data_IF_308803511966
#
_entry.id   IF_308803511966
#
_cell.length_a   1.000
_cell.length_b   1.000
_cell.length_c   1.000
_cell.angle_alpha   90.00
_cell.angle_beta   90.00
_cell.angle_gamma   90.00
#
_symmetry.space_group_name_H-M   'P 1'
#
loop_
_entity.id
_entity.type
_entity.pdbx_description
1 polymer ?
#
# COMPACT_ATOMS: atom_id res chain seq x y z
N UNK A 1 15.35 1.55 -14.65
CA UNK A 1 15.53 2.22 -13.56
C UNK A 1 13.87 2.26 -12.99
N UNK A 2 13.85 2.31 -11.65
CA UNK A 2 13.20 2.76 -11.10
C UNK A 2 13.27 3.82 -10.23
N UNK A 3 12.24 4.84 -10.37
CA UNK A 3 11.93 6.34 -9.88
C UNK A 3 11.06 6.07 -8.93
N UNK A 4 11.03 6.71 -7.78
CA UNK A 4 9.84 6.65 -6.28
C UNK A 4 10.64 8.30 -6.31
N UNK A 5 9.67 9.29 -5.49
CA UNK A 5 9.87 10.09 -4.84
C UNK A 5 8.61 10.14 -3.78
N UNK A 6 8.69 11.19 -2.44
CA UNK A 6 8.09 11.23 -1.44
C UNK A 6 7.86 12.73 -0.87
N UNK A 7 6.80 13.32 -1.08
CA UNK A 7 6.35 14.28 -0.09
C UNK A 7 5.62 14.26 1.14
N UNK A 8 6.31 14.67 2.01
CA UNK A 8 5.78 14.74 3.71
C UNK A 8 5.54 16.68 3.92
N UNK A 9 4.05 16.33 4.69
CA UNK A 9 3.65 17.88 5.53
C UNK A 9 3.07 17.63 6.35
N UNK A 10 3.43 18.81 7.65
CA UNK A 10 2.86 18.66 8.54
C UNK A 10 2.68 19.99 9.75
N UNK A 11 1.65 20.58 9.72
CA UNK A 11 1.42 21.59 10.34
C UNK A 11 0.75 21.47 11.83
N UNK A 12 1.24 22.17 13.23
CA UNK A 12 0.66 22.00 14.30
C UNK A 12 0.05 23.69 14.76
N UNK A 13 -1.09 23.36 15.05
CA UNK A 13 -2.01 24.74 15.68
C UNK A 13 -2.32 24.31 17.12
N UNK A 14 -2.09 25.55 17.70
CA UNK A 14 -2.38 25.61 19.59
C UNK A 14 -3.47 26.05 19.58
N UNK A 15 -4.50 26.05 19.74
CA UNK A 15 -5.83 26.74 19.70
C UNK A 15 -5.91 27.50 21.38
N UNK A 16 -5.06 26.39 22.63
CA UNK A 16 -5.02 27.05 23.51
C UNK A 16 -3.70 26.56 24.11
N UNK A 17 -2.68 27.07 25.04
CA UNK A 17 -1.60 26.39 25.72
C UNK A 17 -1.59 25.12 26.15
N UNK A 18 -3.05 24.38 26.43
CA UNK A 18 -3.12 23.07 26.77
C UNK A 18 -3.57 22.18 25.68
N UNK A 19 -3.98 22.90 24.59
CA UNK A 19 -4.61 21.63 23.71
C UNK A 19 -4.64 22.55 22.10
N UNK A 20 -3.80 21.85 21.62
CA UNK A 20 -3.10 21.43 19.80
C UNK A 20 -3.50 20.28 19.41
N UNK A 21 -3.52 20.81 18.32
CA UNK A 21 -3.56 19.85 16.87
C UNK A 21 -2.68 19.81 15.91
N UNK A 22 -2.45 18.96 15.25
CA UNK A 22 -1.45 18.21 14.31
C UNK A 22 -1.79 17.98 13.01
N UNK A 23 -2.07 18.58 12.03
CA UNK A 23 -2.52 17.81 11.05
C UNK A 23 -1.11 17.32 9.68
N UNK A 24 -1.36 15.98 9.42
CA UNK A 24 -0.38 15.40 8.70
C UNK A 24 -0.44 14.92 7.70
N UNK A 25 0.82 15.20 6.63
CA UNK A 25 -0.06 13.73 5.25
C UNK A 25 1.20 13.76 4.35
N UNK A 26 1.32 13.04 3.50
CA UNK A 26 2.55 12.20 2.68
C UNK A 26 1.68 12.15 1.28
N UNK A 27 1.75 12.11 0.23
CA UNK A 27 2.12 10.92 -1.04
C UNK A 27 3.83 10.57 -1.17
N UNK A 28 3.72 9.36 -1.48
CA UNK A 28 4.73 8.75 -2.28
C UNK A 28 4.23 7.55 -3.40
N UNK A 29 5.09 7.89 -4.44
CA UNK A 29 4.99 7.53 -5.67
C UNK A 29 5.93 6.51 -6.23
N UNK A 30 5.89 5.08 -6.82
CA UNK A 30 6.76 4.82 -7.14
C UNK A 30 6.62 3.83 -8.99
N UNK A 31 7.24 4.49 -9.49
CA UNK A 31 6.90 4.20 -11.48
C UNK A 31 8.26 3.07 -11.46
N UNK A 32 7.55 2.10 -12.41
CA UNK A 32 8.83 1.83 -13.32
C UNK A 32 8.78 1.75 -14.15
N UNK A 33 10.09 1.54 -14.90
CA UNK A 33 10.34 1.71 -16.25
C UNK A 33 9.73 0.36 -17.28
N UNK A 34 10.09 0.51 -18.24
CA UNK A 34 8.77 -0.45 -19.23
C UNK A 34 9.65 -1.55 -19.47
N UNK A 35 10.85 -1.49 -19.03
CA UNK A 35 11.94 -2.96 -19.17
C UNK A 35 11.20 -3.65 -17.17
N UNK A 36 11.83 -2.35 -16.18
CA UNK A 36 11.41 -3.51 -15.28
C UNK A 36 9.92 -3.92 -14.84
N UNK A 37 9.04 -2.96 -15.83
CA UNK A 37 7.38 -3.33 -15.23
C UNK A 37 7.42 -4.34 -16.07
N UNK A 38 7.99 -4.79 -17.70
CA UNK A 38 7.27 -5.97 -18.42
C UNK A 38 8.05 -7.18 -16.95
N UNK A 39 9.07 -7.16 -17.00
CA UNK A 39 10.21 -8.24 -16.09
C UNK A 39 9.05 -8.29 -14.53
N UNK A 40 8.49 -7.73 -14.10
CA UNK A 40 7.49 -7.88 -13.33
C UNK A 40 6.21 -8.76 -13.45
N UNK A 41 5.37 -8.05 -14.55
CA UNK A 41 4.59 -8.56 -15.10
C UNK A 41 4.47 -9.98 -15.84
N UNK A 42 5.70 -10.16 -16.31
CA UNK A 42 6.09 -11.73 -16.95
C UNK A 42 6.41 -12.89 -15.67
N UNK A 43 6.92 -11.85 -14.82
CA UNK A 43 6.93 -12.82 -13.59
C UNK A 43 5.45 -13.15 -12.56
N UNK A 44 4.71 -12.08 -12.80
CA UNK A 44 3.59 -12.21 -12.06
C UNK A 44 2.49 -13.23 -12.86
N UNK A 45 2.63 -13.19 -14.41
CA UNK A 45 1.86 -13.72 -15.00
C UNK A 45 1.46 -13.28 -16.10
N UNK A 46 1.58 -11.92 -16.27
CA UNK A 46 0.82 -10.87 -17.04
C UNK A 46 1.53 -10.53 -18.08
N UNK A 47 2.27 -11.52 -18.50
CA UNK A 47 3.32 -11.12 -19.69
C UNK A 47 3.71 -12.19 -20.18
N UNK A 48 4.71 -12.12 -20.99
CA UNK A 48 5.60 -13.47 -22.41
C UNK A 48 7.09 -12.86 -22.07
N UNK A 49 7.97 -13.68 -22.44
CA UNK A 49 9.55 -14.06 -22.38
C UNK A 49 9.81 -14.40 -21.64
N UNK A 50 10.92 -13.40 -20.80
CA UNK A 50 12.04 -13.54 -19.87
C UNK A 50 12.41 -15.07 -19.34
N UNK A 51 11.44 -15.68 -18.97
CA UNK A 51 11.27 -17.17 -18.34
C UNK A 51 11.93 -17.98 -19.28
N UNK A 52 11.67 -17.98 -20.60
CA UNK A 52 11.97 -18.85 -21.96
C UNK A 52 12.89 -18.08 -22.88
N UNK A 53 13.96 -17.18 -22.04
CA UNK A 53 15.14 -16.70 -23.06
C UNK A 53 14.77 -15.60 -24.34
N UNK A 54 13.90 -14.84 -23.89
CA UNK A 54 13.13 -13.79 -25.08
C UNK A 54 12.91 -12.35 -24.03
N UNK A 55 13.03 -11.41 -24.43
CA UNK A 55 12.64 -10.17 -24.39
C UNK A 55 11.43 -10.16 -22.94
N UNK A 56 11.61 -10.07 -21.97
CA UNK A 56 10.25 -9.73 -21.73
C UNK A 56 9.05 -8.56 -22.23
N UNK A 57 7.83 -9.58 -22.15
CA UNK A 57 6.72 -7.87 -22.44
C UNK A 57 5.60 -8.47 -21.67
N UNK A 58 5.43 -7.25 -21.12
CA UNK A 58 3.86 -7.27 -20.16
C UNK A 58 2.94 -7.63 -21.26
N UNK A 59 1.80 -7.70 -20.91
CA UNK A 59 0.29 -8.02 -21.02
C UNK A 59 -0.27 -6.48 -21.48
N UNK A 60 -0.87 -6.12 -22.46
CA UNK A 60 -1.93 -4.92 -22.25
C UNK A 60 -2.44 -4.94 -20.78
N UNK A 61 -2.88 -3.49 -20.39
CA UNK A 61 -2.94 -3.38 -18.93
C UNK A 61 -2.49 -4.10 -17.72
N UNK A 62 -1.36 -4.47 -18.00
CA UNK A 62 -0.30 -4.51 -17.15
C UNK A 62 0.71 -3.47 -16.25
N UNK A 63 0.63 -3.23 -15.19
CA UNK A 63 0.86 -2.00 -15.14
C UNK A 63 1.23 -2.09 -12.93
N UNK A 64 2.44 -2.19 -12.93
CA UNK A 64 2.88 -2.08 -11.79
C UNK A 64 3.47 -0.99 -10.80
N UNK A 65 3.21 0.26 -11.36
CA UNK A 65 3.25 1.71 -10.99
C UNK A 65 2.14 1.25 -9.51
N UNK A 66 2.37 2.19 -8.33
CA UNK A 66 1.84 2.11 -7.07
C UNK A 66 2.32 3.83 -6.26
N UNK A 67 1.10 4.36 -5.57
CA UNK A 67 0.64 5.39 -5.31
C UNK A 67 0.35 5.10 -3.78
N UNK A 68 0.88 5.61 -3.00
CA UNK A 68 0.31 5.50 -1.22
C UNK A 68 0.18 7.20 -1.25
N UNK A 69 -1.08 7.58 -0.74
CA UNK A 69 -0.82 8.91 0.32
C UNK A 69 -1.33 8.82 1.77
N UNK A 70 -1.65 9.58 2.51
CA UNK A 70 -1.99 9.46 3.61
C UNK A 70 -2.02 10.81 4.26
N UNK A 71 -3.50 11.24 4.70
CA UNK A 71 -3.98 12.50 6.17
C UNK A 71 -4.46 11.40 7.30
N UNK A 72 -3.62 12.99 8.18
CA UNK A 72 -3.68 12.42 9.36
C UNK A 72 -3.96 13.92 10.47
N UNK A 73 -4.99 13.37 11.62
CA UNK A 73 -4.91 14.86 12.58
C UNK A 73 -4.36 14.05 14.35
N UNK A 74 -3.85 14.97 14.81
CA UNK A 74 -3.51 13.93 15.84
C UNK A 74 -4.06 15.10 16.80
N UNK A 75 -5.02 15.21 17.77
CA UNK A 75 -5.36 16.05 18.86
C UNK A 75 -4.56 15.75 19.82
N UNK A 76 -4.68 16.75 20.82
CA UNK A 76 -3.60 16.65 22.02
C UNK A 76 -4.03 17.70 23.12
N UNK A 77 -4.31 16.99 24.49
CA UNK A 77 -4.27 18.14 25.23
C UNK A 77 -3.45 17.74 26.92
N UNK A 78 -2.73 18.68 27.30
CA UNK A 78 -1.65 18.46 28.08
C UNK A 78 -2.55 18.94 29.33
N UNK A 79 -2.86 18.14 30.43
CA UNK A 79 -3.29 18.05 31.47
C UNK A 79 -2.65 19.08 32.53
N UNK A 80 -0.67 18.52 32.25
CA UNK A 80 0.07 18.94 32.94
C UNK A 80 1.40 18.59 32.33
N UNK A 81 2.88 19.28 32.72
CA UNK A 81 3.74 19.55 31.97
C UNK A 81 3.95 18.12 31.84
N UNK A 82 3.93 16.94 32.59
CA UNK A 82 4.22 15.58 32.58
C UNK A 82 2.70 14.50 31.86
N UNK A 83 1.58 15.37 31.83
CA UNK A 83 0.59 14.75 31.60
C UNK A 83 -0.28 15.34 30.61
N UNK A 84 -0.27 14.23 29.27
CA UNK A 84 -1.46 14.49 28.24
C UNK A 84 -1.97 13.61 27.92
N UNK A 85 -3.41 13.62 27.29
CA UNK A 85 -3.83 12.48 26.82
C UNK A 85 -4.28 12.64 25.26
N UNK A 86 -4.04 12.07 24.07
CA UNK A 86 -4.46 12.40 22.81
C UNK A 86 -4.89 11.58 22.09
N UNK A 87 -5.40 11.65 20.61
CA UNK A 87 -6.25 11.20 19.47
C UNK A 87 -5.67 11.31 18.86
N UNK A 88 -5.31 10.19 17.84
CA UNK A 88 -4.74 9.96 16.29
C UNK A 88 -5.54 9.63 15.57
N UNK A 89 -5.94 10.19 14.67
CA UNK A 89 -7.15 9.81 13.49
C UNK A 89 -5.80 9.83 11.81
N UNK A 90 -6.02 8.52 11.60
CA UNK A 90 -4.95 8.62 9.71
C UNK A 90 -6.18 7.76 9.14
N UNK A 91 -6.07 8.10 7.81
CA UNK A 91 -6.51 7.48 6.80
C UNK A 91 -5.21 7.66 5.70
N UNK A 92 -5.19 6.14 5.27
CA UNK A 92 -4.18 5.54 4.16
C UNK A 92 -4.71 5.64 2.87
N UNK A 93 -4.24 5.74 1.93
CA UNK A 93 -4.96 5.00 0.46
C UNK A 93 -3.68 4.46 -0.33
N UNK A 94 -3.90 3.14 -0.66
CA UNK A 94 -2.88 2.70 -1.59
C UNK A 94 -3.39 2.58 -2.64
N UNK A 95 -3.56 3.34 -3.90
CA UNK A 95 -3.58 3.14 -5.20
C UNK A 95 -2.52 2.14 -6.11
N UNK A 96 -2.86 0.70 -5.98
CA UNK A 96 -1.93 -0.31 -6.18
C UNK A 96 -1.74 -0.49 -8.24
N UNK A 97 -0.79 -1.32 -8.16
CA UNK A 97 -0.87 -1.96 -10.15
C UNK A 97 -1.77 -2.58 -10.26
N UNK A 98 -1.84 -2.78 -11.55
CA UNK A 98 -3.32 -2.93 -12.45
C UNK A 98 -2.74 -3.95 -13.19
N UNK A 99 -3.21 -5.43 -12.52
CA UNK A 99 -2.70 -6.39 -13.65
C UNK A 99 -4.19 -7.12 -14.47
N UNK A 100 -4.05 -7.61 -15.98
CA UNK A 100 -5.22 -8.08 -16.60
C UNK A 100 -5.78 -9.47 -16.19
N UNK A 101 -7.25 -9.04 -15.61
CA UNK A 101 -7.68 -10.12 -14.90
C UNK A 101 -7.29 -10.15 -13.28
N UNK A 102 -6.79 -9.51 -12.66
CA UNK A 102 -6.05 -9.46 -11.49
C UNK A 102 -5.35 -10.78 -11.26
N UNK A 103 -4.65 -11.60 -12.22
CA UNK A 103 -3.76 -12.94 -12.72
C UNK A 103 -2.42 -12.59 -11.24
N UNK A 104 -2.43 -13.16 -10.47
CA UNK A 104 -1.09 -13.69 -9.89
C UNK A 104 -0.34 -15.12 -10.14
N UNK A 105 1.16 -15.80 -10.36
CA UNK A 105 1.59 -16.25 -10.72
C UNK A 105 2.07 -16.66 -9.53
N UNK A 106 2.42 -18.16 -8.87
CA UNK A 106 2.84 -18.48 -7.72
C UNK A 106 4.09 -18.88 -8.42
N UNK A 107 5.20 -18.56 -8.19
CA UNK A 107 6.60 -19.15 -8.89
C UNK A 107 7.13 -20.64 -9.37
N UNK A 108 6.00 -21.70 -8.97
CA UNK A 108 5.61 -22.79 -8.87
C UNK A 108 5.09 -22.68 -10.71
N UNK A 109 4.98 -21.54 -11.54
CA UNK A 109 4.09 -21.59 -13.01
C UNK A 109 2.34 -22.00 -13.25
N UNK A 110 1.77 -21.73 -11.32
CA UNK A 110 0.69 -22.40 -11.27
C UNK A 110 -0.35 -20.96 -11.64
N UNK A 111 -1.02 -20.51 -12.86
CA UNK A 111 -1.76 -19.36 -12.81
C UNK A 111 -3.07 -19.65 -11.75
N UNK A 112 -3.30 -18.73 -11.07
CA UNK A 112 -3.76 -17.78 -9.64
C UNK A 112 -4.90 -16.85 -10.47
N UNK A 113 -5.99 -17.26 -10.86
CA UNK A 113 -6.60 -16.81 -11.38
C UNK A 113 -7.79 -16.51 -10.13
N UNK A 114 -8.23 -14.71 -9.58
CA UNK A 114 -9.48 -14.86 -8.52
C UNK A 114 -10.57 -14.76 -9.13
N UNK A 115 -11.16 -15.97 -8.81
CA UNK A 115 -12.89 -15.77 -8.87
C UNK A 115 -13.75 -14.98 -8.31
N UNK A 116 -13.78 -13.90 -8.60
CA UNK A 116 -15.46 -12.95 -7.97
C UNK A 116 -14.53 -12.50 -6.59
N UNK A 117 -13.62 -12.28 -6.78
CA UNK A 117 -13.23 -11.23 -5.61
C UNK A 117 -13.17 -11.86 -4.44
N UNK A 118 -12.59 -13.41 -4.68
CA UNK A 118 -12.74 -13.95 -3.06
C UNK A 118 -11.14 -14.42 -3.46
N UNK A 119 -10.62 -14.49 -1.99
CA UNK A 119 -9.05 -14.84 -1.95
C UNK A 119 -9.04 -16.67 -2.46
N UNK A 120 -9.64 -16.66 -3.07
CA UNK A 120 -9.43 -18.31 -3.74
C UNK A 120 -9.25 -18.08 -5.24
N UNK A 121 -7.87 -19.02 -5.61
CA UNK A 121 -7.58 -19.14 -7.05
C UNK A 121 -7.79 -20.24 -7.39
N UNK A 122 -8.37 -20.60 -8.87
CA UNK A 122 -8.26 -21.63 -9.28
C UNK A 122 -6.77 -22.36 -9.71
N UNK A 123 -6.70 -23.14 -9.01
CA UNK A 123 -5.19 -24.10 -9.61
C UNK A 123 -5.65 -25.28 -10.66
N UNK A 124 -5.16 -25.24 -11.92
CA UNK A 124 -5.15 -26.14 -12.95
C UNK A 124 -5.50 -27.31 -12.25
N UNK A 125 -5.51 -28.46 -12.94
CA UNK A 125 -5.70 -29.76 -13.03
C UNK A 125 -5.60 -30.70 -12.02
N UNK A 126 -4.87 -30.03 -10.55
CA UNK A 126 -4.49 -30.93 -9.57
C UNK A 126 -5.41 -30.84 -8.17
N UNK A 127 -6.38 -29.63 -8.71
CA UNK A 127 -7.41 -30.33 -7.58
C UNK A 127 -7.37 -29.32 -6.29
N UNK A 128 -6.63 -28.67 -6.11
CA UNK A 128 -6.78 -27.46 -4.87
C UNK A 128 -6.94 -26.04 -5.05
N UNK A 129 -7.58 -25.18 -4.39
CA UNK A 129 -7.80 -23.84 -4.22
C UNK A 129 -6.42 -23.71 -3.19
N UNK A 130 -5.59 -23.19 -4.08
CA UNK A 130 -4.45 -21.98 -3.35
C UNK A 130 -4.66 -20.65 -2.98
N UNK A 131 -4.73 -19.99 -1.72
CA UNK A 131 -4.87 -18.69 -1.41
C UNK A 131 -4.19 -17.68 -2.69
N UNK A 132 -4.88 -16.71 -2.88
CA UNK A 132 -4.64 -15.59 -4.06
C UNK A 132 -4.61 -14.26 -3.00
N UNK A 133 -3.87 -13.42 -3.32
CA UNK A 133 -4.22 -12.12 -3.27
C UNK A 133 -4.59 -11.63 -4.30
N UNK A 134 -5.47 -10.63 -4.38
CA UNK A 134 -5.80 -9.67 -5.18
C UNK A 134 -5.28 -8.52 -4.84
N UNK A 135 -4.15 -7.93 -6.47
CA UNK A 135 -4.25 -6.37 -6.38
C UNK A 135 -5.08 -5.75 -6.70
N UNK A 136 -5.30 -4.81 -5.83
CA UNK A 136 -6.64 -4.09 -5.71
C UNK A 136 -6.32 -2.44 -4.70
N UNK A 137 -6.68 -1.50 -5.17
CA UNK A 137 -6.70 0.00 -4.30
C UNK A 137 -7.25 -0.85 -3.13
N UNK A 138 -6.40 0.01 -2.04
CA UNK A 138 -7.17 -0.48 -0.38
C UNK A 138 -6.35 0.80 0.20
N UNK A 139 -7.47 0.84 0.97
CA UNK A 139 -8.12 2.26 2.27
C UNK A 139 -8.18 1.71 3.83
N UNK A 140 -6.98 1.88 4.23
CA UNK A 140 -7.06 1.93 5.73
C UNK A 140 -7.58 3.14 6.33
N UNK A 141 -8.23 2.79 7.92
CA UNK A 141 -8.76 3.63 8.70
C UNK A 141 -8.15 3.43 10.43
N UNK A 142 -7.50 3.96 10.28
CA UNK A 142 -6.75 4.15 11.74
C UNK A 142 -7.23 5.08 13.01
N UNK A 143 -7.62 4.88 14.41
CA UNK A 143 -8.16 5.78 15.50
C UNK A 143 -7.47 4.77 16.18
N UNK A 144 -6.52 5.63 17.24
CA UNK A 144 -5.38 5.71 18.06
C UNK A 144 -6.11 6.54 19.55
N UNK A 145 -5.86 6.19 20.37
CA UNK A 145 -6.18 7.26 21.69
C UNK A 145 -4.52 6.47 22.18
N UNK A 146 -4.31 7.74 22.83
CA UNK A 146 -2.83 7.93 23.74
C UNK A 146 -3.33 8.98 24.91
N UNK A 147 -2.07 7.76 25.92
CA UNK A 147 -1.94 8.21 27.58
C UNK A 147 -0.61 8.73 27.99
N UNK A 148 -0.15 9.59 28.09
CA UNK A 148 1.26 9.62 28.57
C UNK A 148 1.52 10.36 29.69
N UNK A 149 2.39 9.89 30.62
CA UNK A 149 2.57 10.43 32.00
C UNK A 149 4.17 9.87 31.94
N UNK A 150 5.12 10.89 32.16
CA UNK A 150 6.30 11.26 32.47
C UNK A 150 6.79 11.42 34.19
N UNK A 151 7.38 10.07 34.97
CA UNK A 151 7.23 10.03 36.18
C UNK A 151 8.83 11.07 36.59
N UNK A 152 9.42 10.97 35.89
CA UNK A 152 10.80 11.99 36.08
C UNK A 152 10.67 13.42 35.49
N UNK A 153 10.88 14.27 36.73
CA UNK A 153 10.86 15.66 36.29
C UNK A 153 11.48 16.14 35.28
#
# INVERSE_FOLDING_TARGET
MTTGWQVNASYEHYWTPQFHESFYGGIEEIRYNSQANNMLCTAEGAGTGALTGSPAVAAPGCNNNFDIWSVGSRLQYDFTKTLYIGGDFLYQRLDTATLPGNVLKPANGTVLLPANNDLACATGAAGGAAPCANIRNMNNLAVTLRMHKDFLP
#
